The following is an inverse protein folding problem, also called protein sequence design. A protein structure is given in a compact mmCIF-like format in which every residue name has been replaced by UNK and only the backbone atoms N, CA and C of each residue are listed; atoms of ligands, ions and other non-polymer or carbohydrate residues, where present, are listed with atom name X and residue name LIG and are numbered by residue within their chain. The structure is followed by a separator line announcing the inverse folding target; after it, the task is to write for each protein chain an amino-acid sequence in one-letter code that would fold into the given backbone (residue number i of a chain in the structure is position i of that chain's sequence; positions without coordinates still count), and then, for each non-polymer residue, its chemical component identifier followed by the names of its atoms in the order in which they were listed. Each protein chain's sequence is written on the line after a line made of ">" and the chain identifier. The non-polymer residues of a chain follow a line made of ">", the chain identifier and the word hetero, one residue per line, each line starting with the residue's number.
data_IF_665371099220
#
_entry.id   IF_665371099220
#
_cell.length_a   1.000
_cell.length_b   1.000
_cell.length_c   1.000
_cell.angle_alpha   90.00
_cell.angle_beta   90.00
_cell.angle_gamma   90.00
#
_symmetry.space_group_name_H-M   'P 1'
#
loop_
_entity.id
_entity.type
_entity.pdbx_description
1 polymer ?
#
# COMPACT_ATOMS: atom_id res chain seq x y z
N UNK A 1 4.49 -19.39 -18.34
CA UNK A 1 3.31 -19.80 -17.93
C UNK A 1 3.08 -19.41 -16.79
N UNK A 2 2.25 -18.82 -16.34
CA UNK A 2 2.10 -18.86 -14.75
C UNK A 2 0.87 -19.32 -14.55
N UNK A 3 0.60 -19.95 -13.31
CA UNK A 3 -0.63 -20.98 -12.96
C UNK A 3 -0.39 -19.65 -11.68
N UNK A 4 -2.02 -18.89 -11.94
CA UNK A 4 -2.36 -18.50 -10.18
C UNK A 4 -4.13 -18.83 -9.97
N UNK A 5 -3.88 -18.88 -8.74
CA UNK A 5 -5.44 -18.94 -7.86
C UNK A 5 -6.35 -17.49 -7.31
N UNK A 6 -6.97 -16.88 -8.30
CA UNK A 6 -7.90 -15.59 -8.26
C UNK A 6 -8.28 -15.45 -7.09
N UNK A 7 -8.38 -14.27 -6.26
CA UNK A 7 -8.98 -14.01 -4.80
C UNK A 7 -9.51 -12.97 -4.76
N UNK A 8 -8.85 -11.92 -5.50
CA UNK A 8 -9.87 -11.21 -5.37
C UNK A 8 -9.33 -9.59 -7.10
N UNK A 9 -10.12 -8.80 -7.64
CA UNK A 9 -10.05 -7.77 -8.44
C UNK A 9 -9.93 -6.17 -7.91
N UNK A 10 -8.77 -5.54 -7.63
CA UNK A 10 -8.47 -4.45 -7.34
C UNK A 10 -8.29 -3.62 -8.50
N UNK A 11 -9.26 -2.20 -7.65
CA UNK A 11 -8.73 -1.02 -8.80
C UNK A 11 -7.39 -0.23 -8.37
N UNK A 12 -6.19 0.47 -8.51
CA UNK A 12 -5.38 0.75 -7.94
C UNK A 12 -4.59 1.41 -8.94
N UNK A 13 -4.20 2.93 -8.78
CA UNK A 13 -3.84 3.75 -9.89
C UNK A 13 -4.03 3.51 -11.46
N UNK A 14 -5.24 3.80 -11.99
CA UNK A 14 -5.70 3.42 -13.44
C UNK A 14 -5.60 2.29 -13.88
N UNK A 15 -5.31 1.41 -12.79
CA UNK A 15 -5.14 -0.03 -13.30
C UNK A 15 -5.86 -1.16 -12.54
N UNK A 16 -6.24 -2.21 -13.21
CA UNK A 16 -6.93 -3.22 -12.71
C UNK A 16 -5.87 -4.30 -11.87
N UNK A 17 -5.98 -4.85 -11.31
CA UNK A 17 -4.70 -5.94 -10.65
C UNK A 17 -5.71 -7.16 -10.05
N UNK A 18 -5.49 -8.29 -10.46
CA UNK A 18 -5.54 -9.44 -9.94
C UNK A 18 -4.83 -9.82 -8.69
N UNK A 19 -5.48 -9.90 -7.44
CA UNK A 19 -4.86 -10.37 -6.28
C UNK A 19 -5.01 -12.18 -6.55
N UNK A 20 -3.84 -13.10 -6.33
CA UNK A 20 -3.74 -14.23 -6.95
C UNK A 20 -3.07 -15.07 -6.08
N UNK A 21 -3.00 -16.21 -5.58
CA UNK A 21 -2.01 -16.77 -5.10
C UNK A 21 -0.96 -17.86 -6.82
N UNK A 22 0.20 -17.26 -6.06
CA UNK A 22 0.83 -18.24 -7.00
C UNK A 22 1.97 -19.33 -6.32
N UNK A 23 1.88 -20.69 -6.30
CA UNK A 23 2.69 -21.57 -5.87
C UNK A 23 4.24 -21.28 -5.78
N UNK A 24 4.49 -20.49 -6.67
CA UNK A 24 6.21 -20.03 -6.92
C UNK A 24 6.45 -18.81 -6.07
N UNK A 25 5.46 -17.60 -5.87
CA UNK A 25 5.63 -16.46 -5.16
C UNK A 25 4.63 -16.54 -4.23
N UNK A 26 3.60 -16.90 -4.23
CA UNK A 26 2.72 -16.74 -2.96
C UNK A 26 1.38 -15.56 -3.17
N UNK A 27 1.09 -14.58 -2.45
CA UNK A 27 0.19 -14.14 -2.85
C UNK A 27 0.79 -12.43 -3.87
N UNK A 28 0.13 -12.58 -4.91
CA UNK A 28 0.61 -11.87 -5.74
C UNK A 28 -0.11 -11.25 -6.15
N UNK A 29 0.06 -10.08 -7.10
CA UNK A 29 -0.23 -8.94 -7.84
C UNK A 29 -0.18 -9.08 -9.48
N UNK A 30 -1.14 -9.36 -10.46
CA UNK A 30 -0.87 -8.89 -11.68
C UNK A 30 -1.59 -8.19 -12.06
N UNK A 31 -1.36 -7.14 -12.58
CA UNK A 31 -1.63 -6.03 -13.54
C UNK A 31 -2.62 -7.13 -14.94
N UNK A 32 -4.13 -6.26 -14.94
CA UNK A 32 -4.99 -7.32 -16.07
C UNK A 32 -4.83 -6.71 -17.37
N UNK A 33 -4.23 -5.37 -17.91
CA UNK A 33 -3.27 -5.48 -18.82
C UNK A 33 -2.68 -6.24 -19.61
N UNK A 34 -1.81 -6.60 -18.56
CA UNK A 34 -0.61 -7.41 -19.10
C UNK A 34 -0.95 -8.44 -19.33
N UNK A 35 -2.04 -8.90 -18.65
CA UNK A 35 -2.05 -10.96 -19.35
C UNK A 35 -2.48 -11.26 -20.58
N UNK A 36 -2.00 -11.60 -21.40
CA UNK A 36 -2.15 -12.77 -22.44
C UNK A 36 -2.19 -14.22 -22.31
N UNK A 37 -3.20 -14.29 -23.51
CA UNK A 37 -3.63 -15.95 -23.18
C UNK A 37 -4.03 -16.56 -22.12
N UNK A 38 -5.46 -15.80 -21.39
CA UNK A 38 -5.67 -16.23 -20.22
C UNK A 38 -6.48 -17.65 -20.39
N UNK A 39 -5.93 -18.64 -19.79
CA UNK A 39 -7.06 -19.64 -19.70
C UNK A 39 -7.54 -19.92 -18.35
N UNK A 40 -9.00 -20.78 -18.61
CA UNK A 40 -9.66 -21.09 -16.98
C UNK A 40 -8.74 -22.57 -17.09
N UNK A 41 -8.50 -23.37 -16.29
CA UNK A 41 -7.84 -24.86 -15.58
C UNK A 41 -9.07 -25.32 -15.09
N UNK A 42 -8.79 -27.03 -15.08
CA UNK A 42 -9.97 -27.60 -14.43
C UNK A 42 -9.78 -27.93 -13.23
N UNK A 43 -8.34 -27.67 -12.74
CA UNK A 43 -7.22 -27.67 -11.29
C UNK A 43 -8.46 -26.72 -10.72
N UNK A 44 -9.14 -26.94 -9.34
CA UNK A 44 -9.27 -26.23 -7.98
C UNK A 44 -8.94 -25.40 -7.78
N UNK A 45 -9.12 -23.74 -7.54
CA UNK A 45 -8.36 -22.84 -6.60
C UNK A 45 -8.03 -22.83 -5.17
N UNK A 46 -6.55 -22.41 -5.21
CA UNK A 46 -5.86 -23.07 -3.82
C UNK A 46 -6.59 -22.22 -3.19
N UNK A 47 -7.10 -22.22 -1.63
CA UNK A 47 -7.11 -21.48 -1.07
C UNK A 47 -6.24 -21.14 0.19
N UNK A 48 -5.35 -20.43 0.40
CA UNK A 48 -4.50 -20.77 1.59
C UNK A 48 -4.85 -20.21 2.76
N UNK A 49 -4.21 -20.59 3.95
CA UNK A 49 -4.73 -20.50 5.32
C UNK A 49 -4.68 -18.60 4.97
N UNK A 50 -3.72 -17.75 5.10
CA UNK A 50 -3.79 -16.53 4.97
C UNK A 50 -4.33 -15.90 4.08
N UNK A 51 -4.83 -16.61 3.05
CA UNK A 51 -6.18 -15.70 2.09
C UNK A 51 -7.55 -15.91 2.31
N UNK A 52 -8.02 -17.13 3.37
CA UNK A 52 -9.58 -17.03 4.54
C UNK A 52 -9.47 -16.16 5.11
N UNK A 53 -8.10 -15.82 5.68
CA UNK A 53 -8.39 -14.48 6.78
C UNK A 53 -8.02 -13.03 6.45
N UNK A 54 -7.91 -13.04 5.14
CA UNK A 54 -7.16 -11.71 4.76
C UNK A 54 -8.77 -10.85 3.98
N UNK A 55 -8.69 -9.86 4.88
CA UNK A 55 -9.89 -8.60 4.18
C UNK A 55 -9.17 -8.30 3.28
N UNK A 56 -9.54 -8.42 1.83
CA UNK A 56 -9.16 -7.54 0.37
C UNK A 56 -8.93 -6.03 0.25
N UNK A 57 -10.01 -5.73 0.91
CA UNK A 57 -10.54 -4.72 1.05
C UNK A 57 -9.57 -3.70 1.46
N UNK A 58 -9.76 -4.12 2.61
CA UNK A 58 -8.15 -3.28 3.87
C UNK A 58 -6.83 -3.86 3.40
N UNK A 59 -6.58 -4.92 3.14
CA UNK A 59 -5.45 -4.84 2.45
C UNK A 59 -5.28 -4.22 1.11
N UNK A 60 -6.39 -4.06 0.20
CA UNK A 60 -6.08 -2.95 -0.66
C UNK A 60 -5.51 -1.72 -0.34
N UNK A 61 -6.55 -0.70 0.71
CA UNK A 61 -6.00 0.08 1.55
C UNK A 61 -4.35 0.40 1.77
N UNK A 62 -3.98 -0.62 2.23
CA UNK A 62 -2.77 -0.65 3.07
C UNK A 62 -1.26 -0.57 1.86
N UNK A 63 -1.80 -1.50 0.52
CA UNK A 63 -0.83 -1.37 -0.42
C UNK A 63 -0.38 -0.67 -1.51
N UNK A 64 0.52 0.41 -1.53
CA UNK A 64 0.49 1.68 -2.54
C UNK A 64 1.34 1.03 -3.52
N UNK A 65 0.58 0.65 -4.92
CA UNK A 65 0.83 0.52 -6.29
C UNK A 65 0.85 -0.72 -6.56
N UNK A 66 0.54 -1.66 -5.51
CA UNK A 66 0.56 -3.30 -5.50
C UNK A 66 1.34 -3.83 -5.08
N UNK A 67 2.45 -3.41 -4.67
CA UNK A 67 3.57 -3.66 -4.09
C UNK A 67 3.44 -5.03 -3.11
N UNK A 68 3.74 -5.97 -3.03
CA UNK A 68 3.50 -7.29 -2.38
C UNK A 68 4.82 -6.83 -0.64
N UNK A 69 3.92 -7.28 0.49
CA UNK A 69 4.99 -7.45 1.49
C UNK A 69 4.28 -7.47 2.47
N UNK A 70 4.19 -7.37 3.69
CA UNK A 70 4.06 -7.27 5.11
C UNK A 70 3.40 -5.90 5.62
N UNK A 71 2.60 -5.51 5.89
CA UNK A 71 1.78 -4.71 6.65
C UNK A 71 1.92 -4.78 7.85
N UNK A 72 2.38 -3.27 8.06
CA UNK A 72 3.13 -3.15 9.30
C UNK A 72 2.14 -1.75 9.40
N UNK A 73 1.92 -1.55 11.12
CA UNK A 73 1.53 -0.18 11.51
C UNK A 73 2.44 1.02 12.00
N UNK A 74 1.86 2.08 10.65
CA UNK A 74 3.03 3.08 10.58
C UNK A 74 1.68 4.29 11.44
N UNK A 75 2.47 4.98 12.18
CA UNK A 75 1.59 6.09 12.07
C UNK A 75 2.03 7.40 11.75
N UNK A 76 1.47 8.24 11.15
CA UNK A 76 1.56 9.45 10.08
C UNK A 76 1.14 11.22 10.63
N UNK A 77 2.26 11.66 10.82
CA UNK A 77 1.31 13.26 11.07
C UNK A 77 1.01 13.94 9.94
N UNK A 78 -0.10 15.13 9.58
CA UNK A 78 -0.31 15.38 8.52
C UNK A 78 -0.57 17.20 8.64
N UNK A 79 -0.18 18.09 8.18
CA UNK A 79 -1.17 19.41 7.91
C UNK A 79 -2.84 19.00 8.19
N UNK A 80 -3.58 19.94 8.99
CA UNK A 80 -5.03 19.87 8.66
C UNK A 80 -5.65 19.85 7.14
N UNK A 81 -5.31 20.47 6.37
CA UNK A 81 -5.78 21.04 5.33
C UNK A 81 -5.42 19.31 4.13
N UNK A 82 -4.69 18.41 4.60
CA UNK A 82 -4.62 17.06 4.25
C UNK A 82 -5.75 15.96 4.73
N UNK A 83 -6.31 16.21 5.30
CA UNK A 83 -7.34 15.83 5.97
C UNK A 83 -8.69 14.59 4.85
N UNK A 84 -8.96 15.69 4.05
CA UNK A 84 -9.49 14.69 2.87
C UNK A 84 -8.61 14.21 2.08
N UNK A 85 -7.17 14.46 1.78
CA UNK A 85 -6.44 13.26 0.63
C UNK A 85 -6.45 11.84 2.11
N UNK A 86 -6.02 11.56 3.30
CA UNK A 86 -5.72 10.95 4.04
C UNK A 86 -7.51 10.23 4.09
N UNK A 87 -8.81 10.55 3.99
CA UNK A 87 -9.75 9.84 4.14
C UNK A 87 -10.16 9.78 2.82
N UNK A 88 -9.62 10.15 1.70
CA UNK A 88 -9.69 9.59 0.18
C UNK A 88 -9.21 8.59 -0.15
N UNK A 89 -7.93 8.25 0.51
CA UNK A 89 -6.79 7.27 0.33
C UNK A 89 -7.53 5.88 1.14
N UNK A 90 -7.35 6.34 2.61
CA UNK A 90 -7.80 5.25 3.82
C UNK A 90 -9.07 4.92 3.99
N UNK A 91 -10.14 5.64 3.50
CA UNK A 91 -11.69 5.85 3.94
C UNK A 91 -11.87 6.69 4.63
N UNK A 92 -13.61 6.83 4.90
CA UNK A 92 -14.18 7.58 5.88
C UNK A 92 -13.84 7.96 7.42
N UNK A 93 -13.75 6.25 7.40
CA UNK A 93 -13.51 5.73 8.78
C UNK A 93 -12.29 5.72 9.32
N UNK A 94 -11.08 6.15 8.29
CA UNK A 94 -10.07 6.78 9.09
C UNK A 94 -10.08 7.42 10.80
N UNK A 95 -8.89 7.00 11.38
CA UNK A 95 -9.27 7.49 12.65
C UNK A 95 -8.17 8.75 13.06
N UNK A 96 -8.48 9.99 12.51
CA UNK A 96 -7.88 11.46 12.51
C UNK A 96 -7.84 11.72 14.16
N UNK A 97 -6.62 12.25 14.95
CA UNK A 97 -6.03 12.32 16.22
C UNK A 97 -6.16 13.65 15.98
N UNK A 98 -6.36 15.25 16.34
CA UNK A 98 -5.86 16.17 16.94
C UNK A 98 -4.69 15.95 17.07
N UNK A 99 -3.29 17.23 16.81
CA UNK A 99 -2.33 17.28 17.53
C UNK A 99 -1.77 18.74 17.44
N UNK A 100 -2.02 19.28 18.12
CA UNK A 100 -2.10 21.08 18.14
C UNK A 100 -3.57 21.40 17.68
N UNK A 101 -2.91 22.71 17.05
CA UNK A 101 -4.27 23.88 16.33
C UNK A 101 -3.96 23.44 14.52
N UNK A 102 -2.77 22.45 14.07
CA UNK A 102 -2.49 22.54 12.33
C UNK A 102 -2.37 21.48 12.11
N UNK A 103 -1.88 20.85 13.01
CA UNK A 103 -1.77 18.84 12.56
C UNK A 103 -3.07 17.90 13.15
N UNK A 104 -2.71 17.01 12.58
CA UNK A 104 -3.50 15.84 13.11
C UNK A 104 -2.83 14.59 13.11
N UNK A 105 -2.88 13.20 13.84
CA UNK A 105 -2.42 12.13 13.06
C UNK A 105 -2.97 10.92 12.97
N UNK A 106 -2.51 9.74 12.34
CA UNK A 106 -3.36 8.75 12.14
C UNK A 106 -2.56 7.71 11.85
N UNK A 107 -3.08 6.44 12.45
CA UNK A 107 -2.19 5.31 12.25
C UNK A 107 -2.92 4.48 11.63
N UNK A 108 -2.32 4.04 11.05
CA UNK A 108 -2.94 2.46 9.70
C UNK A 108 -1.91 1.39 9.58
N UNK A 109 -2.14 0.51 8.77
CA UNK A 109 -1.65 -1.06 8.61
C UNK A 109 -0.93 -0.37 6.82
N UNK A 110 -0.16 -0.50 6.72
CA UNK A 110 1.05 -0.23 5.04
C UNK A 110 1.86 -1.05 4.76
N UNK A 111 1.97 -1.23 4.05
CA UNK A 111 3.39 -2.35 2.89
C UNK A 111 3.63 -1.02 2.70
N UNK A 112 5.14 -1.24 3.56
CA UNK A 112 6.21 0.14 3.31
C UNK A 112 6.55 -0.57 1.77
N UNK A 113 6.59 0.57 0.92
CA UNK A 113 7.47 0.35 -0.29
C UNK A 113 7.86 1.41 -1.21
N UNK A 114 8.61 1.91 -2.05
CA UNK A 114 9.28 3.12 -2.84
C UNK A 114 7.66 3.88 -3.22
N UNK A 115 6.97 3.29 -3.51
CA UNK A 115 5.63 4.15 -4.05
C UNK A 115 4.67 4.49 -2.60
N UNK A 116 4.44 4.14 -1.61
CA UNK A 116 4.49 4.86 -0.44
C UNK A 116 5.27 5.65 -0.12
N UNK A 117 6.59 5.47 0.12
CA UNK A 117 7.42 6.86 0.30
C UNK A 117 7.28 8.07 -0.76
N UNK A 118 7.09 7.20 -2.43
CA UNK A 118 6.75 8.14 -2.93
C UNK A 118 5.19 9.55 -2.95
N UNK A 119 4.52 8.90 -2.32
CA UNK A 119 3.49 9.59 -2.10
C UNK A 119 3.66 10.22 -0.95
N UNK A 120 4.69 9.56 -0.39
CA UNK A 120 4.17 10.82 1.32
C UNK A 120 5.13 12.14 1.29
N UNK A 121 6.12 11.96 0.11
CA UNK A 121 7.19 12.95 -0.32
C UNK A 121 6.00 14.02 -0.53
N UNK A 122 5.27 13.73 -1.91
CA UNK A 122 4.39 14.53 -2.78
C UNK A 122 4.20 15.27 -1.82
N UNK A 123 3.83 15.50 -0.31
CA UNK A 123 3.23 15.98 0.94
C UNK A 123 4.15 17.09 1.18
N UNK A 124 5.68 17.20 1.02
CA UNK A 124 6.71 17.66 1.36
C UNK A 124 6.97 17.46 2.74
N UNK A 125 6.67 18.87 3.62
CA UNK A 125 7.14 19.70 4.95
C UNK A 125 5.78 19.19 5.71
N UNK A 126 4.34 19.05 5.02
CA UNK A 126 3.23 18.76 5.62
C UNK A 126 2.79 17.36 6.07
N UNK A 127 3.75 16.41 5.54
CA UNK A 127 3.50 15.01 6.46
C UNK A 127 4.68 14.63 6.51
N UNK A 128 4.39 13.90 7.59
CA UNK A 128 5.94 12.74 8.54
C UNK A 128 5.37 11.63 9.03
N UNK A 129 6.31 10.57 8.83
CA UNK A 129 6.37 9.59 9.45
C UNK A 129 6.87 9.23 11.08
N UNK A 130 6.01 9.17 11.95
CA UNK A 130 6.65 9.46 13.36
C UNK A 130 7.01 7.96 13.82
N UNK A 131 6.14 6.83 13.56
CA UNK A 131 6.61 5.65 14.25
C UNK A 131 6.20 4.63 13.00
N UNK A 132 6.96 3.52 12.52
CA UNK A 132 8.08 2.98 13.04
C UNK A 132 9.43 3.70 12.98
N UNK A 133 10.28 3.58 14.10
CA UNK A 133 11.42 4.39 13.88
C UNK A 133 12.28 4.22 12.43
N UNK A 134 12.07 2.61 12.29
CA UNK A 134 13.05 1.96 11.46
C UNK A 134 12.30 2.80 9.80
N UNK A 135 11.31 2.89 9.69
CA UNK A 135 10.49 3.12 8.62
C UNK A 135 10.70 4.92 8.19
N UNK A 136 10.34 5.72 9.20
CA UNK A 136 11.24 6.84 9.24
C UNK A 136 12.67 7.21 8.79
N UNK A 137 13.61 6.47 9.55
CA UNK A 137 15.27 6.41 9.40
C UNK A 137 15.01 6.44 7.67
N UNK A 138 14.62 5.32 7.21
CA UNK A 138 14.58 4.64 5.63
C UNK A 138 14.42 5.94 4.80
N UNK A 139 13.00 6.30 5.19
CA UNK A 139 12.35 7.41 4.21
C UNK A 139 13.75 8.57 4.49
N UNK A 140 14.14 9.05 5.79
CA UNK A 140 15.12 10.00 5.67
C UNK A 140 16.14 9.55 4.50
N UNK A 141 16.74 8.43 4.64
CA UNK A 141 17.88 8.16 4.18
C UNK A 141 17.43 8.24 2.33
N UNK A 142 16.08 8.02 2.01
CA UNK A 142 16.17 8.17 0.23
C UNK A 142 15.91 9.78 0.64
N UNK A 143 15.28 10.55 1.00
CA UNK A 143 15.23 11.70 0.38
C UNK A 143 16.89 11.98 0.58
N UNK A 144 17.39 11.99 1.82
CA UNK A 144 19.25 12.21 2.04
C UNK A 144 19.98 11.94 0.23
N UNK A 145 19.30 10.77 0.28
CA UNK A 145 19.71 9.75 -1.46
C UNK A 145 19.96 10.86 -2.40
N UNK A 146 18.52 11.17 -2.90
CA UNK A 146 17.61 11.96 -3.55
C UNK A 146 18.14 13.21 -3.54
N UNK A 147 18.43 13.96 -2.56
CA UNK A 147 18.70 15.87 -2.51
C UNK A 147 20.32 15.02 -2.76
N UNK A 148 21.18 14.30 -2.92
CA UNK A 148 22.49 14.34 -3.07
C UNK A 148 22.81 14.41 -5.17
N UNK A 149 21.46 13.92 -5.53
CA UNK A 149 21.07 14.22 -7.11
C UNK A 149 21.02 15.76 -7.67
N UNK A 150 20.94 16.23 -6.88
CA UNK A 150 20.15 17.95 -6.61
C UNK A 150 21.76 19.04 -6.69
N UNK A 151 22.64 18.71 -5.81
CA UNK A 151 23.36 18.95 -5.16
C UNK A 151 24.96 19.24 -6.26
#
# INVERSE_FOLDING_TARGET
>A
DYFASPYALVWDNENYYLIAHSERHGLTHYRVDKMAKLTITQKPRVMTEEAKTLDFTRYGKAVFGMFSGQAQQVKLRFQNSLAGVVLDRFGKDAMLVPDGNEHFTFTTEIVVSPVFYGWLAGFGERAEILFPESVRAEFAAQCRKTLELYK
#
